data_IF_495484033664
#
_entry.id   IF_495484033664
#
_cell.length_a   1.000
_cell.length_b   1.000
_cell.length_c   1.000
_cell.angle_alpha   90.00
_cell.angle_beta   90.00
_cell.angle_gamma   90.00
#
_symmetry.space_group_name_H-M   'P 1'
#
loop_
_entity.id
_entity.type
_entity.pdbx_description
1 polymer ?
#
# COMPACT_ATOMS: atom_id res chain seq x y z
N UNK A 1 -14.24 -32.94 -18.53
CA UNK A 1 -14.77 -31.81 -18.72
C UNK A 1 -13.14 -30.75 -18.14
N UNK A 2 -12.88 -29.77 -18.69
CA UNK A 2 -12.05 -28.58 -18.23
C UNK A 2 -13.09 -28.16 -16.78
N UNK A 3 -11.68 -27.89 -16.57
CA UNK A 3 -11.91 -26.87 -14.88
C UNK A 3 -12.72 -25.93 -14.62
N UNK A 4 -13.95 -25.84 -14.18
CA UNK A 4 -14.25 -24.11 -14.04
C UNK A 4 -14.44 -23.74 -12.71
N UNK A 5 -13.80 -22.54 -11.94
CA UNK A 5 -13.90 -22.27 -10.93
C UNK A 5 -14.68 -21.44 -11.11
N UNK A 6 -15.89 -21.76 -10.19
CA UNK A 6 -17.27 -20.92 -9.67
C UNK A 6 -16.90 -19.25 -9.36
N UNK A 7 -16.29 -18.75 -8.29
CA UNK A 7 -15.38 -17.38 -8.20
C UNK A 7 -14.51 -17.18 -8.81
N UNK A 8 -14.27 -17.18 -10.06
CA UNK A 8 -13.08 -17.03 -10.96
C UNK A 8 -13.05 -14.98 -11.17
N UNK A 9 -14.99 -14.92 -10.97
CA UNK A 9 -15.17 -13.61 -12.00
C UNK A 9 -14.98 -12.57 -10.74
N UNK A 10 -15.43 -13.22 -9.44
CA UNK A 10 -15.17 -12.70 -8.26
C UNK A 10 -13.38 -12.33 -7.38
N UNK A 11 -12.71 -13.46 -7.59
CA UNK A 11 -11.38 -13.45 -7.78
C UNK A 11 -10.93 -12.21 -8.46
N UNK A 12 -10.94 -12.16 -10.18
CA UNK A 12 -10.39 -10.97 -11.14
C UNK A 12 -11.35 -9.64 -10.68
N UNK A 13 -12.26 -9.66 -10.29
CA UNK A 13 -12.80 -8.43 -9.69
C UNK A 13 -12.08 -7.79 -8.74
N UNK A 14 -11.31 -8.81 -7.54
CA UNK A 14 -11.26 -8.38 -6.67
C UNK A 14 -9.38 -8.12 -6.79
N UNK A 15 -9.05 -8.55 -7.65
CA UNK A 15 -7.29 -8.26 -8.16
C UNK A 15 -7.30 -6.46 -8.49
N UNK A 16 -8.88 -6.38 -9.67
CA UNK A 16 -8.98 -4.92 -10.21
C UNK A 16 -9.08 -4.09 -9.00
N UNK A 17 -9.77 -4.27 -8.22
CA UNK A 17 -9.82 -3.08 -7.03
C UNK A 17 -8.64 -3.06 -6.12
N UNK A 18 -7.99 -4.37 -5.85
CA UNK A 18 -6.46 -4.09 -5.20
C UNK A 18 -5.93 -3.37 -6.30
N UNK A 19 -5.62 -3.60 -7.62
CA UNK A 19 -4.42 -3.56 -8.24
C UNK A 19 -4.92 -1.36 -8.13
N UNK A 20 -6.34 -0.86 -8.07
CA UNK A 20 -6.77 0.48 -8.67
C UNK A 20 -6.75 0.82 -6.94
N UNK A 21 -6.43 0.31 -5.83
CA UNK A 21 -6.33 0.82 -4.68
C UNK A 21 -4.66 0.99 -4.66
N UNK A 22 -4.19 0.26 -5.12
CA UNK A 22 -2.56 0.29 -5.03
C UNK A 22 -1.90 1.83 -5.81
N UNK A 23 -2.70 1.69 -7.06
CA UNK A 23 -2.54 2.94 -7.55
C UNK A 23 -2.80 4.49 -6.90
N UNK A 24 -3.97 4.65 -6.15
CA UNK A 24 -4.28 5.51 -5.27
C UNK A 24 -3.49 5.60 -4.03
N UNK A 25 -2.50 4.51 -4.01
CA UNK A 25 -1.92 4.69 -2.38
C UNK A 25 -0.61 4.83 -2.83
N UNK A 26 -0.07 5.08 -3.86
CA UNK A 26 0.81 5.66 -4.75
C UNK A 26 0.91 6.86 -4.64
N UNK A 27 -0.24 7.15 -4.99
CA UNK A 27 -0.57 8.88 -5.45
C UNK A 27 -0.40 9.91 -4.22
N UNK A 28 -1.11 9.41 -2.96
CA UNK A 28 -1.12 9.88 -1.79
C UNK A 28 0.26 9.39 -1.10
N UNK A 29 1.25 8.26 -1.02
CA UNK A 29 2.34 8.51 -0.84
C UNK A 29 3.19 9.17 -1.50
N UNK A 30 3.03 9.53 -2.79
CA UNK A 30 4.01 10.90 -3.30
C UNK A 30 3.51 12.02 -2.70
N UNK A 31 2.18 12.22 -2.36
CA UNK A 31 1.96 13.29 -1.36
C UNK A 31 2.75 13.47 -0.26
N UNK A 32 2.83 12.59 0.51
CA UNK A 32 3.21 13.03 1.77
C UNK A 32 4.90 12.78 1.46
N UNK A 33 5.46 11.91 0.83
CA UNK A 33 6.90 12.57 0.15
C UNK A 33 7.05 13.92 0.21
N UNK A 34 6.36 14.59 -0.49
CA UNK A 34 6.33 16.15 -0.76
C UNK A 34 6.56 17.08 0.27
N UNK A 35 5.19 17.01 1.24
CA UNK A 35 4.66 17.48 2.76
C UNK A 35 6.38 17.33 3.40
N UNK A 36 6.40 15.59 3.20
CA UNK A 36 7.78 15.95 4.45
C UNK A 36 8.86 16.38 4.06
N UNK A 37 8.95 16.60 2.67
CA UNK A 37 10.35 17.14 1.70
C UNK A 37 10.03 18.61 2.36
N UNK A 38 8.93 19.19 1.85
CA UNK A 38 8.88 20.87 2.29
C UNK A 38 8.80 20.79 4.02
N UNK A 39 8.16 20.25 4.81
CA UNK A 39 8.36 20.21 6.38
C UNK A 39 9.64 20.37 6.77
N UNK A 40 10.88 19.54 6.06
CA UNK A 40 12.74 19.01 6.28
C UNK A 40 12.46 21.07 5.77
N UNK A 41 12.42 20.89 4.79
CA UNK A 41 12.40 21.90 4.07
C UNK A 41 12.44 23.58 5.22
N UNK A 42 11.21 24.03 5.52
CA UNK A 42 11.27 25.12 6.62
C UNK A 42 11.65 24.88 7.43
N UNK A 43 11.99 23.71 8.43
CA UNK A 43 12.96 23.57 9.58
C UNK A 43 14.43 23.95 9.34
N UNK A 44 14.81 23.75 8.20
CA UNK A 44 16.43 23.92 7.74
C UNK A 44 16.27 25.31 7.78
N UNK A 45 14.88 25.78 7.14
CA UNK A 45 15.46 27.50 6.95
C UNK A 45 15.32 28.06 8.33
N UNK A 46 14.29 27.52 8.95
CA UNK A 46 14.64 27.95 10.15
C UNK A 46 15.40 28.06 11.08
N UNK A 47 16.19 27.20 11.07
CA UNK A 47 17.00 26.87 11.98
C UNK A 47 18.47 27.75 11.80
N UNK A 48 18.57 27.75 10.01
CA UNK A 48 19.94 28.41 9.52
C UNK A 48 19.38 29.94 9.96
N UNK A 49 18.59 30.56 10.02
CA UNK A 49 18.24 31.85 10.57
C UNK A 49 18.47 31.90 11.97
N UNK A 50 17.99 31.13 12.98
CA UNK A 50 18.07 30.91 14.45
C UNK A 50 19.84 31.12 14.58
N UNK A 51 20.30 30.40 13.90
CA UNK A 51 21.55 30.10 13.78
C UNK A 51 22.66 31.25 13.51
N UNK A 52 22.33 32.11 12.45
CA UNK A 52 22.71 33.20 11.96
C UNK A 52 22.54 34.44 12.98
N UNK A 53 21.41 34.26 13.41
CA UNK A 53 20.91 35.55 14.46
C UNK A 53 21.67 35.06 15.96
N UNK A 54 22.31 34.01 16.10
CA UNK A 54 22.93 33.52 17.67
C UNK A 54 24.34 33.87 17.00
N UNK A 55 24.60 34.35 15.91
CA UNK A 55 26.14 34.96 15.73
C UNK A 55 26.14 36.14 15.71
N UNK A 56 24.81 36.26 15.22
CA UNK A 56 25.04 38.54 15.48
C UNK A 56 24.76 38.77 16.65
N UNK A 57 24.38 38.20 17.53
CA UNK A 57 24.33 38.79 19.04
C UNK A 57 25.43 38.25 19.76
N UNK A 58 26.58 38.01 18.76
CA UNK A 58 28.07 38.19 19.42
C UNK A 58 28.53 39.61 19.15
N UNK A 59 28.04 39.76 18.02
CA UNK A 59 28.54 41.23 16.99
C UNK A 59 27.63 42.37 17.78
N UNK A 60 27.70 43.56 17.25
CA UNK A 60 27.25 44.77 17.59
C UNK A 60 25.63 44.59 16.67
N UNK A 61 24.54 44.49 16.96
CA UNK A 61 23.25 44.06 16.27
C UNK A 61 22.67 45.25 16.92
N UNK A 62 21.93 45.83 15.83
CA UNK A 62 20.45 46.68 15.97
C UNK A 62 19.10 45.84 17.09
N UNK A 63 18.59 46.40 17.88
CA UNK A 63 17.31 46.00 18.06
C UNK A 63 16.39 45.91 17.15
N UNK A 64 16.15 46.93 16.25
CA UNK A 64 15.49 46.47 15.10
C UNK A 64 15.42 45.07 14.20
N UNK A 65 17.06 45.02 13.91
CA UNK A 65 17.17 43.52 13.07
C UNK A 65 16.37 42.58 14.43
N UNK A 66 17.26 42.22 15.31
CA UNK A 66 16.37 41.29 16.20
C UNK A 66 15.13 40.62 15.99
N UNK A 67 14.48 42.23 16.77
CA UNK A 67 12.30 41.96 16.32
C UNK A 67 11.91 41.34 14.66
N UNK A 68 12.99 41.46 13.31
CA UNK A 68 12.54 41.45 12.63
C UNK A 68 13.00 39.79 12.03
N UNK A 69 13.94 39.42 12.69
CA UNK A 69 14.63 38.21 12.55
C UNK A 69 13.78 37.45 13.43
N UNK A 70 13.41 37.50 14.80
CA UNK A 70 12.22 36.91 15.48
C UNK A 70 11.21 36.70 15.19
N UNK A 71 10.35 37.49 14.35
CA UNK A 71 9.31 37.93 13.72
C UNK A 71 9.04 36.83 12.36
N UNK A 72 10.16 36.77 11.73
CA UNK A 72 10.09 36.07 10.96
C UNK A 72 10.26 34.19 11.62
N UNK A 73 11.72 34.02 12.37
CA UNK A 73 11.29 32.49 12.84
C UNK A 73 9.57 32.33 13.62
N UNK A 74 9.16 33.21 13.79
CA UNK A 74 7.56 33.10 13.96
C UNK A 74 6.82 32.56 13.04
N UNK A 75 6.73 33.10 11.75
CA UNK A 75 6.39 33.02 10.65
C UNK A 75 6.26 31.68 10.26
N UNK A 76 7.63 31.22 10.30
CA UNK A 76 8.17 29.65 10.30
C UNK A 76 7.95 28.81 10.82
N UNK A 77 7.50 28.74 12.21
CA UNK A 77 6.57 27.96 13.36
C UNK A 77 5.14 27.78 13.02
N UNK A 78 4.48 29.15 12.71
CA UNK A 78 3.38 28.89 12.45
C UNK A 78 2.77 28.09 10.64
N UNK A 79 3.76 28.31 9.80
CA UNK A 79 3.93 27.00 8.66
C UNK A 79 4.13 25.97 8.81
N UNK A 80 5.58 25.70 10.11
CA UNK A 80 5.92 24.60 10.35
C UNK A 80 4.56 23.89 11.31
N UNK A 81 3.64 24.57 11.54
CA UNK A 81 2.69 23.61 12.29
C UNK A 81 1.32 23.22 11.84
N UNK A 82 1.45 24.42 10.03
CA UNK A 82 0.24 23.99 9.35
C UNK A 82 0.68 22.96 8.80
N UNK A 83 1.46 22.86 8.20
CA UNK A 83 2.37 21.79 7.47
C UNK A 83 2.83 20.28 8.67
N UNK A 84 2.82 20.35 9.53
CA UNK A 84 2.60 19.47 10.04
C UNK A 84 1.39 18.51 10.44
N UNK A 85 0.59 19.51 10.60
CA UNK A 85 -1.08 19.23 10.27
C UNK A 85 -1.99 18.29 9.12
N UNK A 86 -1.11 18.88 8.06
CA UNK A 86 -1.28 18.06 6.52
C UNK A 86 -0.66 17.06 6.30
N UNK A 87 0.89 16.76 7.02
CA UNK A 87 1.54 15.72 6.83
C UNK A 87 1.00 14.47 7.76
N UNK A 88 0.18 14.72 8.60
CA UNK A 88 -0.57 13.95 9.76
C UNK A 88 -1.42 13.76 9.02
N UNK A 89 -2.35 14.40 8.52
CA UNK A 89 -3.41 13.98 7.93
C UNK A 89 -3.21 13.52 6.76
N UNK A 90 -1.91 13.35 5.84
CA UNK A 90 -2.22 12.38 4.86
C UNK A 90 -0.94 10.83 5.47
N UNK A 91 -0.35 10.94 6.49
CA UNK A 91 0.03 9.81 6.95
C UNK A 91 -1.01 9.06 7.63
N UNK A 92 -2.04 9.61 8.34
CA UNK A 92 -3.32 8.73 8.81
C UNK A 92 -3.88 7.81 7.23
N UNK A 93 -4.15 8.44 6.21
CA UNK A 93 -4.49 7.98 5.03
C UNK A 93 -3.89 7.22 5.00
N UNK A 94 -2.24 7.05 4.77
CA UNK A 94 -1.52 6.03 4.19
C UNK A 94 -1.98 4.95 4.92
N UNK A 95 -2.20 5.27 6.25
CA UNK A 95 -2.02 3.80 7.52
C UNK A 95 -3.27 3.09 7.12
N UNK A 96 -4.38 3.61 6.70
CA UNK A 96 -6.00 3.11 6.28
C UNK A 96 -5.79 2.43 5.36
N UNK A 97 -5.11 2.93 3.96
CA UNK A 97 -4.73 2.50 2.90
C UNK A 97 -4.17 0.94 3.39
N UNK A 98 -2.84 1.43 3.83
CA UNK A 98 -2.04 -0.17 4.15
C UNK A 98 -3.27 -1.44 4.51
N UNK A 99 -4.06 -1.04 5.49
CA UNK A 99 -4.96 -1.61 6.11
C UNK A 99 -6.10 -2.76 5.50
N UNK A 100 -6.80 -1.60 4.40
CA UNK A 100 -7.35 -2.19 3.73
C UNK A 100 -6.90 -3.05 2.51
N UNK A 101 -5.10 -2.64 2.14
CA UNK A 101 -4.68 -3.50 1.01
C UNK A 101 -4.32 -5.00 1.39
N UNK A 102 -4.21 -4.55 3.04
CA UNK A 102 -3.65 -5.71 3.85
C UNK A 102 -4.99 -7.16 3.66
N UNK A 103 -6.09 -6.19 4.32
CA UNK A 103 -7.52 -6.86 4.05
C UNK A 103 -7.49 -7.78 2.21
N UNK A 104 -7.59 -7.01 1.59
CA UNK A 104 -7.59 -6.88 -0.15
C UNK A 104 -6.57 -8.58 -0.08
N UNK A 105 -5.53 -8.66 0.15
CA UNK A 105 -4.41 -9.26 0.37
C UNK A 105 -5.05 -10.23 0.71
N UNK A 106 -5.35 -10.37 1.85
CA UNK A 106 -5.81 -11.64 3.13
C UNK A 106 -7.06 -12.66 2.08
N UNK A 107 -7.85 -11.34 1.40
CA UNK A 107 -9.11 -12.28 0.79
C UNK A 107 -8.86 -12.64 -0.52
N UNK A 108 -7.81 -12.44 -1.51
CA UNK A 108 -7.10 -12.89 -2.81
C UNK A 108 -6.85 -13.94 -2.55
N UNK A 109 -5.87 -14.31 -1.22
CA UNK A 109 -5.09 -15.81 -1.09
C UNK A 109 -6.26 -16.58 -0.75
N UNK A 110 -7.42 -16.28 0.43
CA UNK A 110 -8.53 -17.14 0.34
C UNK A 110 -9.05 -17.74 -0.95
N UNK A 111 -9.24 -17.18 -1.33
CA UNK A 111 -9.92 -17.48 -3.01
C UNK A 111 -8.72 -18.52 -3.67
N UNK A 112 -7.81 -17.98 -3.81
CA UNK A 112 -6.44 -18.88 -5.00
C UNK A 112 -6.54 -20.01 -4.08
N UNK A 113 -6.30 -20.19 -2.92
CA UNK A 113 -6.13 -21.14 -2.00
C UNK A 113 -8.05 -22.08 -2.26
N UNK A 114 -8.41 -21.60 -2.50
CA UNK A 114 -9.57 -22.25 -2.42
C UNK A 114 -10.18 -23.09 -3.88
N UNK A 115 -9.42 -22.42 -5.20
CA UNK A 115 -9.35 -22.14 -6.23
C UNK A 115 -8.28 -23.88 -6.04
N UNK A 116 -7.50 -23.60 -6.12
CA UNK A 116 -6.16 -24.55 -6.07
C UNK A 116 -6.54 -26.00 -5.24
N UNK A 117 -7.61 -25.96 -4.08
CA UNK A 117 -8.35 -27.19 -3.59
C UNK A 117 -8.88 -27.78 -4.54
N UNK A 118 -9.69 -26.99 -5.21
CA UNK A 118 -10.86 -27.26 -6.17
C UNK A 118 -10.59 -28.02 -7.23
N UNK A 119 -9.11 -27.38 -7.63
CA UNK A 119 -8.79 -28.13 -8.61
C UNK A 119 -7.90 -29.66 -8.69
N UNK A 120 -7.21 -29.56 -7.69
CA UNK A 120 -6.40 -30.62 -7.44
C UNK A 120 -7.77 -31.82 -6.62
N UNK A 121 -8.90 -31.52 -6.31
CA UNK A 121 -10.04 -32.45 -6.08
C UNK A 121 -10.60 -32.98 -7.26
N UNK A 122 -10.87 -32.30 -8.39
CA UNK A 122 -11.18 -32.17 -9.99
C UNK A 122 -9.98 -33.24 -10.34
N UNK A 123 -8.92 -33.15 -10.32
CA UNK A 123 -7.81 -34.27 -11.09
C UNK A 123 -7.72 -35.23 -10.09
N UNK A 124 -8.05 -35.50 -8.93
CA UNK A 124 -8.38 -36.56 -8.07
C UNK A 124 -9.38 -37.20 -8.70
N UNK A 125 -10.32 -36.42 -8.76
CA UNK A 125 -11.82 -37.83 -9.06
C UNK A 125 -11.76 -38.03 -10.64
N UNK A 126 -10.87 -37.40 -11.69
CA UNK A 126 -10.75 -37.50 -12.91
C UNK A 126 -9.92 -38.86 -13.38
N UNK A 127 -9.02 -39.07 -12.25
CA UNK A 127 -7.89 -40.33 -12.58
C UNK A 127 -8.76 -41.10 -11.99
N UNK A 128 -9.20 -40.89 -10.81
CA UNK A 128 -10.00 -41.81 -10.34
C UNK A 128 -11.00 -42.62 -11.31
N UNK A 129 -11.84 -41.68 -12.03
CA UNK A 129 -12.64 -42.25 -13.59
C UNK A 129 -12.22 -42.67 -14.13
N UNK A 130 -10.85 -42.15 -14.37
CA UNK A 130 -9.94 -42.65 -15.48
C UNK A 130 -9.76 -44.43 -15.22
N UNK A 131 -8.90 -44.49 -14.51
CA UNK A 131 -8.70 -45.97 -13.57
C UNK A 131 -9.98 -46.35 -13.47
N UNK A 132 -11.37 -46.22 -13.16
CA UNK A 132 -12.66 -47.23 -13.26
C UNK A 132 -12.76 -47.44 -14.20
N UNK A 133 -12.90 -46.42 -15.55
CA UNK A 133 -12.86 -47.05 -16.75
C UNK A 133 -11.99 -48.02 -17.56
N UNK A 134 -10.62 -47.82 -16.97
CA UNK A 134 -9.48 -48.66 -17.77
C UNK A 134 -9.96 -50.30 -17.06
N UNK A 135 -10.07 -50.41 -15.87
CA UNK A 135 -10.86 -51.64 -15.11
C UNK A 135 -11.51 -52.23 -16.01
N UNK A 136 -13.17 -51.15 -16.51
CA UNK A 136 -13.86 -51.88 -17.06
C UNK A 136 -13.30 -51.65 -18.89
N UNK A 137 -13.32 -51.53 -19.08
CA UNK A 137 -12.49 -51.96 -20.38
C UNK A 137 -11.47 -53.09 -20.74
N UNK A 138 -11.13 -53.57 -19.76
CA UNK A 138 -10.03 -54.65 -19.58
C UNK A 138 -10.87 -55.78 -19.26
N UNK A 139 -11.96 -55.46 -18.40
CA UNK A 139 -13.08 -56.86 -17.89
C UNK A 139 -13.79 -57.19 -19.03
N UNK A 140 -14.40 -56.30 -19.65
CA UNK A 140 -15.05 -56.31 -21.11
C UNK A 140 -14.03 -56.81 -22.18
N UNK A 141 -12.77 -56.58 -22.27
CA UNK A 141 -12.11 -57.51 -23.41
C UNK A 141 -11.67 -58.92 -22.62
N UNK A 142 -11.39 -59.17 -21.47
CA UNK A 142 -11.50 -60.67 -21.33
C UNK A 142 -12.17 -61.36 -21.02
N UNK A 143 -13.78 -60.74 -20.83
CA UNK A 143 -14.54 -61.63 -20.94
C UNK A 143 -15.13 -61.89 -22.62
N UNK A 144 -14.36 -61.20 -23.65
CA UNK A 144 -14.77 -61.33 -25.25
C UNK A 144 -13.65 -61.53 -26.03
N UNK A 145 -12.73 -62.58 -25.45
CA UNK A 145 -11.49 -63.74 -25.25
C UNK A 145 -11.83 -64.92 -24.94
#
# INVERSE_FOLDING_TARGET
MAFEFSLERVLNLAESEKRQLEIEYQTVYQLFEQLAHRLFQLIEKKNTIQSSLQEKFNESISIHQITRELDTIDSFDRKIQEQIKQYEEVKQRLEQFQDILQGKNIEIKKYERLKQSQLSHHKMNQKKKELQKMDETGALKFIRQ
#
